data_IF_617629702885
#
_entry.id   IF_617629702885
#
_cell.length_a   1.000
_cell.length_b   1.000
_cell.length_c   1.000
_cell.angle_alpha   90.00
_cell.angle_beta   90.00
_cell.angle_gamma   90.00
#
_symmetry.space_group_name_H-M   'P 1'
#
loop_
_entity.id
_entity.type
_entity.pdbx_description
1 polymer ?
#
# COMPACT_ATOMS: atom_id res chain seq x y z
N UNK A 1 10.87 -28.78 -7.58
CA UNK A 1 10.15 -28.73 -8.60
C UNK A 1 9.93 -27.05 -8.76
N UNK A 2 9.88 -26.26 -9.99
CA UNK A 2 9.37 -25.29 -10.42
C UNK A 2 7.77 -24.98 -10.51
N UNK A 3 7.68 -23.87 -10.46
CA UNK A 3 5.90 -23.63 -10.85
C UNK A 3 5.47 -24.47 -12.00
N UNK A 4 6.20 -23.89 -13.22
CA UNK A 4 5.71 -24.66 -14.19
C UNK A 4 5.84 -26.13 -13.94
N UNK A 5 6.17 -26.72 -13.77
CA UNK A 5 6.86 -28.09 -13.61
C UNK A 5 5.40 -28.46 -12.44
N UNK A 6 4.79 -27.88 -12.01
CA UNK A 6 3.87 -28.30 -10.64
C UNK A 6 3.06 -28.18 -11.24
N UNK A 7 2.84 -27.34 -12.46
CA UNK A 7 1.19 -27.39 -13.02
C UNK A 7 0.98 -28.14 -13.89
N UNK A 8 1.85 -28.57 -14.91
CA UNK A 8 2.38 -29.90 -15.62
C UNK A 8 1.72 -30.88 -14.70
N UNK A 9 2.09 -31.46 -13.64
CA UNK A 9 2.15 -32.83 -12.89
C UNK A 9 1.09 -32.40 -12.16
N UNK A 10 0.37 -31.49 -12.30
CA UNK A 10 -1.39 -31.35 -11.37
C UNK A 10 -1.95 -31.75 -12.66
N UNK A 11 -2.06 -31.19 -13.91
CA UNK A 11 -2.69 -31.69 -15.18
C UNK A 11 -2.23 -32.69 -15.58
N UNK A 12 -1.79 -33.45 -15.35
CA UNK A 12 -1.18 -34.72 -15.36
C UNK A 12 -1.89 -35.74 -14.26
N UNK A 13 -2.00 -35.61 -13.25
CA UNK A 13 -2.73 -35.86 -12.30
C UNK A 13 -4.16 -36.63 -12.50
N UNK A 14 -4.55 -34.87 -12.77
CA UNK A 14 -6.05 -34.55 -13.50
C UNK A 14 -6.62 -35.70 -14.33
N UNK A 15 -5.36 -35.48 -15.61
CA UNK A 15 -6.02 -36.10 -16.26
C UNK A 15 -5.85 -37.80 -16.18
N UNK A 16 -5.08 -38.56 -15.01
CA UNK A 16 -4.84 -40.30 -14.56
C UNK A 16 -6.32 -39.70 -13.94
N UNK A 17 -6.71 -39.38 -12.92
CA UNK A 17 -8.18 -39.18 -12.26
C UNK A 17 -9.09 -39.41 -13.03
N UNK A 18 -9.45 -38.50 -14.10
CA UNK A 18 -10.45 -38.77 -15.13
C UNK A 18 -9.95 -40.02 -15.75
N UNK A 19 -9.29 -40.57 -16.32
CA UNK A 19 -9.06 -41.59 -17.05
C UNK A 19 -9.32 -43.21 -15.96
N UNK A 20 -8.92 -43.05 -15.04
CA UNK A 20 -9.41 -44.16 -13.56
C UNK A 20 -10.61 -43.94 -13.20
N UNK A 21 -11.20 -42.52 -13.44
CA UNK A 21 -12.98 -43.09 -13.34
C UNK A 21 -13.49 -43.39 -14.12
N UNK A 22 -13.06 -43.73 -15.33
CA UNK A 22 -13.52 -44.14 -16.55
C UNK A 22 -13.69 -45.59 -16.54
N UNK A 23 -12.22 -46.09 -15.97
CA UNK A 23 -11.94 -47.27 -15.53
C UNK A 23 -12.83 -47.66 -14.65
N UNK A 24 -13.17 -47.20 -13.73
CA UNK A 24 -14.15 -47.57 -12.51
C UNK A 24 -15.15 -47.91 -12.95
N UNK A 25 -15.66 -47.09 -13.21
CA UNK A 25 -17.18 -47.52 -14.11
C UNK A 25 -17.89 -48.27 -14.93
N UNK A 26 -16.85 -48.91 -15.76
CA UNK A 26 -16.38 -50.29 -16.72
C UNK A 26 -16.19 -51.53 -15.33
N UNK A 27 -15.17 -51.18 -14.65
CA UNK A 27 -14.90 -52.01 -13.71
C UNK A 27 -16.23 -52.70 -12.62
N UNK A 28 -17.06 -51.32 -12.20
CA UNK A 28 -18.33 -51.47 -12.05
C UNK A 28 -19.08 -52.11 -12.59
N UNK A 29 -19.87 -52.00 -13.70
CA UNK A 29 -20.35 -52.72 -14.40
C UNK A 29 -20.13 -54.12 -14.80
N UNK A 30 -18.90 -54.29 -15.16
CA UNK A 30 -18.29 -55.94 -14.70
C UNK A 30 -18.30 -56.47 -13.94
N UNK A 31 -18.29 -55.87 -12.58
CA UNK A 31 -18.95 -56.61 -11.32
C UNK A 31 -19.90 -56.75 -11.23
N UNK A 32 -20.76 -56.03 -11.99
CA UNK A 32 -22.68 -56.17 -11.69
C UNK A 32 -22.89 -57.50 -12.45
N UNK A 33 -22.14 -57.06 -13.72
CA UNK A 33 -22.66 -57.93 -14.73
C UNK A 33 -22.29 -59.83 -14.38
N UNK A 34 -20.70 -59.91 -13.29
CA UNK A 34 -20.58 -61.14 -13.13
C UNK A 34 -21.49 -61.40 -12.19
N UNK A 35 -21.78 -61.18 -11.28
CA UNK A 35 -22.96 -61.12 -9.64
C UNK A 35 -24.16 -61.78 -10.53
N UNK A 36 -24.82 -60.99 -11.63
CA UNK A 36 -26.02 -61.64 -12.43
C UNK A 36 -25.89 -62.76 -13.10
N UNK A 37 -24.92 -63.19 -13.55
CA UNK A 37 -23.80 -64.35 -13.90
C UNK A 37 -24.07 -65.11 -12.72
N UNK A 38 -23.42 -65.13 -11.23
CA UNK A 38 -23.58 -65.89 -10.48
C UNK A 38 -21.85 -66.33 -10.53
N UNK A 39 -21.08 -65.45 -10.44
CA UNK A 39 -19.98 -65.09 -10.51
C UNK A 39 -19.16 -64.49 -9.31
N UNK A 40 -18.17 -65.21 -9.17
CA UNK A 40 -17.42 -63.96 -8.20
C UNK A 40 -16.71 -62.86 -9.09
N UNK A 41 -17.24 -61.41 -8.22
CA UNK A 41 -16.89 -60.21 -9.25
C UNK A 41 -15.28 -60.15 -9.15
N UNK A 42 -14.46 -59.65 -9.78
CA UNK A 42 -13.35 -59.39 -9.34
C UNK A 42 -12.44 -57.87 -8.59
N UNK A 43 -11.58 -58.66 -7.73
CA UNK A 43 -11.10 -57.08 -6.98
C UNK A 43 -10.86 -55.71 -7.35
N UNK A 44 -10.73 -55.37 -9.05
CA UNK A 44 -10.24 -54.57 -9.82
C UNK A 44 -11.05 -53.14 -9.75
N UNK A 45 -12.17 -53.22 -9.24
CA UNK A 45 -13.00 -51.90 -8.89
C UNK A 45 -12.47 -51.16 -7.43
N UNK A 46 -12.17 -52.13 -6.52
CA UNK A 46 -11.64 -51.82 -5.24
C UNK A 46 -10.23 -51.06 -5.52
N UNK A 47 -9.58 -51.75 -6.45
CA UNK A 47 -7.77 -51.67 -6.65
C UNK A 47 -8.10 -49.99 -6.87
N UNK A 48 -8.56 -49.74 -8.13
CA UNK A 48 -9.20 -48.45 -8.88
C UNK A 48 -9.62 -47.45 -8.20
N UNK A 49 -10.67 -48.08 -6.66
CA UNK A 49 -11.12 -47.11 -6.06
C UNK A 49 -9.99 -46.28 -4.90
N UNK A 50 -9.56 -47.09 -4.48
CA UNK A 50 -8.00 -46.64 -3.92
C UNK A 50 -7.16 -46.05 -4.44
N UNK A 51 -6.94 -46.78 -5.64
CA UNK A 51 -5.79 -45.49 -7.02
C UNK A 51 -6.14 -44.01 -7.05
N UNK A 52 -7.73 -44.07 -6.96
CA UNK A 52 -8.26 -42.47 -6.97
C UNK A 52 -8.38 -41.83 -6.32
N UNK A 53 -8.60 -42.32 -4.66
CA UNK A 53 -7.90 -41.54 -3.58
C UNK A 53 -6.75 -41.23 -3.30
N UNK A 54 -5.72 -41.71 -3.49
CA UNK A 54 -4.37 -41.51 -3.20
C UNK A 54 -4.09 -40.44 -4.58
N UNK A 55 -4.50 -40.53 -5.79
CA UNK A 55 -4.42 -39.68 -6.96
C UNK A 55 -5.18 -38.23 -6.31
N UNK A 56 -6.72 -38.29 -5.64
CA UNK A 56 -7.20 -36.97 -5.06
C UNK A 56 -6.47 -36.42 -4.26
N UNK A 57 -5.77 -37.36 -3.19
CA UNK A 57 -4.97 -36.47 -2.33
C UNK A 57 -3.84 -35.70 -2.85
N UNK A 58 -2.73 -36.76 -3.89
CA UNK A 58 -1.86 -36.13 -3.95
C UNK A 58 -1.89 -34.52 -5.11
N UNK A 59 -3.51 -34.66 -5.57
CA UNK A 59 -3.64 -33.30 -6.15
C UNK A 59 -4.15 -31.78 -5.30
N UNK A 60 -4.65 -32.26 -4.39
CA UNK A 60 -4.75 -31.75 -2.78
C UNK A 60 -3.94 -31.24 -2.50
N UNK A 61 -2.85 -31.82 -1.97
CA UNK A 61 -1.42 -31.51 -1.57
C UNK A 61 -0.53 -30.68 -2.42
N UNK A 62 -0.52 -31.09 -4.00
CA UNK A 62 0.02 -29.74 -5.00
C UNK A 62 -0.90 -28.98 -5.25
N UNK A 63 -1.87 -28.74 -4.88
CA UNK A 63 -3.09 -27.50 -5.28
C UNK A 63 -2.68 -26.10 -3.92
N UNK A 64 -2.70 -27.16 -2.85
CA UNK A 64 -2.10 -26.33 -1.15
C UNK A 64 -0.89 -25.62 -1.57
N UNK A 65 0.35 -26.67 -2.06
CA UNK A 65 1.65 -25.99 -2.34
C UNK A 65 2.00 -24.86 -3.04
N UNK A 66 0.95 -24.92 -4.31
CA UNK A 66 0.67 -23.69 -5.28
C UNK A 66 0.42 -22.51 -4.64
N UNK A 67 -0.83 -22.77 -4.54
CA UNK A 67 -1.63 -21.80 -3.43
C UNK A 67 -0.39 -20.99 -2.55
N UNK A 68 0.18 -22.01 -1.29
CA UNK A 68 1.04 -21.18 -0.88
C UNK A 68 2.06 -20.36 -0.93
N UNK A 69 2.53 -20.87 -1.88
CA UNK A 69 3.85 -20.52 -3.08
C UNK A 69 3.09 -19.19 -3.48
N UNK A 70 2.05 -19.06 -3.79
CA UNK A 70 1.43 -17.96 -4.87
C UNK A 70 1.21 -16.66 -3.40
N UNK A 71 0.86 -16.94 -2.19
CA UNK A 71 0.10 -16.17 -0.98
C UNK A 71 1.72 -15.40 -0.55
N UNK A 72 2.71 -16.64 -0.68
CA UNK A 72 4.16 -16.59 -0.23
C UNK A 72 5.16 -14.99 -1.35
N UNK A 73 4.78 -15.47 -2.19
CA UNK A 73 5.09 -14.43 -3.38
C UNK A 73 4.58 -13.10 -3.41
N UNK A 74 2.89 -13.31 -3.50
CA UNK A 74 2.58 -11.83 -3.24
C UNK A 74 2.86 -11.16 -1.94
N UNK A 75 2.82 -11.41 -0.59
CA UNK A 75 3.44 -11.22 0.44
C UNK A 75 4.62 -10.14 -0.04
N UNK A 76 5.71 -11.03 -0.20
CA UNK A 76 7.05 -10.41 -0.81
C UNK A 76 7.11 -9.40 -2.08
N UNK A 77 6.26 -9.59 -2.69
CA UNK A 77 5.71 -8.31 -3.65
C UNK A 77 4.82 -7.27 -2.92
N UNK A 78 4.40 -7.22 -1.84
CA UNK A 78 3.81 -6.20 -0.93
C UNK A 78 4.82 -5.60 -0.24
N UNK A 79 5.82 -6.65 0.27
CA UNK A 79 6.67 -6.13 1.70
C UNK A 79 7.85 -5.25 0.64
N UNK A 80 8.06 -5.68 -0.82
CA UNK A 80 9.02 -4.74 -1.36
C UNK A 80 8.87 -3.58 -1.87
N UNK A 81 7.23 -3.68 -2.71
CA UNK A 81 6.79 -2.27 -3.00
C UNK A 81 6.70 -1.54 -1.47
N UNK A 82 6.19 -1.94 -0.20
CA UNK A 82 6.10 -0.87 0.56
C UNK A 82 7.29 -0.49 1.41
N UNK A 83 8.81 -1.33 0.98
CA UNK A 83 10.07 -1.04 1.73
C UNK A 83 10.30 0.25 0.28
N UNK A 84 10.16 -0.27 -0.71
CA UNK A 84 10.67 1.06 -1.98
C UNK A 84 10.28 2.23 -1.70
N UNK A 85 8.54 2.09 -1.16
CA UNK A 85 7.94 3.68 -1.29
C UNK A 85 8.15 4.41 0.32
N UNK A 86 8.77 3.80 1.49
CA UNK A 86 9.78 3.97 2.34
C UNK A 86 10.67 4.96 2.02
N UNK A 87 12.00 4.22 0.94
CA UNK A 87 12.53 4.62 1.05
C UNK A 87 12.57 6.27 -0.15
N UNK A 88 12.11 6.40 -0.92
CA UNK A 88 11.43 7.29 -1.76
C UNK A 88 10.80 8.20 -0.99
N UNK A 89 9.95 7.99 0.13
CA UNK A 89 9.37 8.70 1.03
C UNK A 89 10.63 9.74 1.87
N UNK A 90 11.50 9.14 2.66
CA UNK A 90 12.68 9.44 3.20
C UNK A 90 13.39 10.60 2.32
N UNK A 91 13.47 10.66 1.10
CA UNK A 91 13.81 11.43 -0.40
C UNK A 91 13.39 12.89 -0.23
N UNK A 92 12.15 12.60 -0.13
CA UNK A 92 10.71 13.23 -0.35
C UNK A 92 10.60 14.56 0.78
N UNK A 93 10.97 13.79 1.94
CA UNK A 93 11.13 13.87 3.19
C UNK A 93 12.23 15.09 3.89
N UNK A 94 13.66 14.81 3.44
CA UNK A 94 14.21 15.94 3.35
C UNK A 94 14.02 17.26 2.43
N UNK A 95 13.63 16.79 0.76
CA UNK A 95 13.30 18.16 0.01
C UNK A 95 12.10 18.29 0.97
N UNK A 96 10.86 18.05 1.04
CA UNK A 96 10.19 18.85 1.98
C UNK A 96 10.83 19.56 3.45
N UNK A 97 11.61 19.01 3.90
CA UNK A 97 12.03 20.18 4.90
C UNK A 97 12.77 21.24 4.52
N UNK A 98 13.73 21.02 3.61
CA UNK A 98 14.36 22.16 2.34
C UNK A 98 13.57 23.30 2.26
N UNK A 99 12.24 22.86 1.69
CA UNK A 99 11.22 23.12 1.22
C UNK A 99 10.54 24.86 2.39
N UNK A 100 10.38 23.47 3.51
CA UNK A 100 10.01 23.98 4.83
C UNK A 100 10.61 25.52 5.14
N UNK A 101 12.05 25.00 5.31
CA UNK A 101 13.12 25.92 5.25
C UNK A 101 13.17 27.27 4.84
N UNK A 102 12.76 27.24 3.09
CA UNK A 102 13.06 28.17 1.88
C UNK A 102 11.53 29.00 2.56
N UNK A 103 10.84 28.47 3.39
CA UNK A 103 9.34 28.70 3.13
C UNK A 103 9.11 30.06 4.31
N UNK A 104 10.23 29.17 5.74
CA UNK A 104 9.97 29.70 6.71
C UNK A 104 11.32 31.11 6.44
N UNK A 105 11.77 31.10 5.62
CA UNK A 105 13.09 32.13 5.34
C UNK A 105 12.13 33.08 4.48
N UNK A 106 11.76 32.98 3.72
CA UNK A 106 10.83 33.80 2.84
C UNK A 106 9.27 34.63 3.59
N UNK A 107 8.86 34.01 4.47
CA UNK A 107 7.93 34.68 5.46
C UNK A 107 8.90 35.62 6.13
N UNK A 108 9.95 35.34 6.89
CA UNK A 108 10.70 36.14 7.47
C UNK A 108 11.20 37.36 7.10
N UNK A 109 11.80 37.51 5.82
CA UNK A 109 11.63 37.98 4.38
C UNK A 109 10.80 38.76 4.68
N UNK A 110 9.98 38.31 3.90
CA UNK A 110 9.03 39.14 3.59
C UNK A 110 8.42 40.00 4.70
N UNK A 111 8.17 39.59 5.89
CA UNK A 111 7.79 40.49 7.42
C UNK A 111 8.92 41.66 7.21
N UNK A 112 10.03 41.16 6.91
CA UNK A 112 11.22 42.70 7.29
C UNK A 112 11.20 43.17 6.31
N UNK A 113 10.96 42.62 5.20
CA UNK A 113 10.65 43.88 3.63
C UNK A 113 9.76 45.42 3.55
N UNK A 114 8.30 44.24 3.87
CA UNK A 114 7.00 44.70 4.37
C UNK A 114 7.37 46.21 5.26
N UNK A 115 7.84 45.79 6.77
CA UNK A 115 8.03 46.46 7.56
C UNK A 115 9.32 47.43 6.98
N UNK A 116 10.23 47.42 6.09
CA UNK A 116 10.94 48.33 5.52
C UNK A 116 10.09 49.61 4.37
N UNK A 117 9.52 48.52 3.97
CA UNK A 117 8.42 49.61 2.92
C UNK A 117 7.56 50.27 3.04
N UNK A 118 6.48 49.69 4.84
CA UNK A 118 6.23 50.64 5.37
C UNK A 118 6.65 52.03 6.30
N UNK A 119 8.05 51.76 6.38
CA UNK A 119 8.86 53.19 7.24
C UNK A 119 9.40 53.98 6.12
N UNK A 120 9.49 53.38 5.10
CA UNK A 120 10.18 54.03 4.03
C UNK A 120 8.95 55.14 3.27
N UNK A 121 7.77 54.46 3.13
CA UNK A 121 6.56 54.23 2.44
C UNK A 121 6.24 55.70 3.13
N UNK A 122 5.69 55.03 4.98
CA UNK A 122 4.75 55.62 5.58
C UNK A 122 5.60 57.37 5.93
N UNK A 123 6.77 57.54 6.00
CA UNK A 123 7.31 58.70 5.95
C UNK A 123 7.50 59.63 5.30
N UNK A 124 6.89 59.47 3.62
CA UNK A 124 6.55 60.34 2.66
C UNK A 124 5.30 60.87 2.65
N UNK A 125 5.07 62.65 3.36
CA UNK A 125 3.98 62.84 4.14
C UNK A 125 2.83 62.79 2.48
N UNK A 126 2.99 62.03 1.91
CA UNK A 126 1.88 62.67 0.43
C UNK A 126 1.39 61.11 -0.03
N UNK A 127 1.83 59.80 0.42
CA UNK A 127 1.77 58.76 -0.14
C UNK A 127 0.54 57.63 1.31
N UNK A 128 0.67 58.07 2.15
CA UNK A 128 -0.86 57.61 2.73
C UNK A 128 -0.82 55.89 2.89
N UNK A 129 0.74 55.64 2.86
CA UNK A 129 1.04 54.10 3.43
C UNK A 129 0.32 53.06 1.89
N UNK A 130 0.09 53.60 0.84
CA UNK A 130 -0.99 52.91 0.13
C UNK A 130 0.41 51.86 -0.75
N UNK A 131 -0.03 50.18 -0.20
CA UNK A 131 0.97 49.23 -1.14
C UNK A 131 -0.17 48.56 -1.87
N UNK A 132 -1.57 49.27 -2.28
CA UNK A 132 -2.06 48.11 -3.28
C UNK A 132 -1.91 47.72 -4.44
N UNK A 133 -0.46 48.27 -5.19
CA UNK A 133 -0.21 48.24 -6.83
C UNK A 133 0.65 46.96 -6.07
N UNK A 134 1.34 46.61 -5.01
CA UNK A 134 2.31 45.73 -4.93
C UNK A 134 1.72 44.35 -4.47
N UNK A 135 0.55 44.52 -3.77
CA UNK A 135 -0.20 43.73 -3.76
C UNK A 135 -1.17 42.99 -4.36
N UNK A 136 -1.46 43.72 -5.13
CA UNK A 136 -1.89 43.30 -6.60
C UNK A 136 -1.16 42.48 -7.62
N UNK A 137 -0.19 42.82 -7.73
CA UNK A 137 0.97 42.07 -8.64
C UNK A 137 1.44 40.27 -8.22
N UNK A 138 1.07 40.41 -7.00
CA UNK A 138 1.15 39.19 -6.47
C UNK A 138 0.10 37.99 -6.25
N UNK A 139 -1.43 38.66 -6.72
CA UNK A 139 -2.08 38.14 -6.40
C UNK A 139 -3.04 37.05 -7.68
N UNK A 140 -2.12 36.97 -8.85
CA UNK A 140 -2.53 36.13 -9.84
C UNK A 140 -2.14 34.73 -9.81
N UNK A 141 -1.84 33.88 -8.78
CA UNK A 141 -1.87 31.99 -9.41
C UNK A 141 -2.56 31.11 -8.97
N UNK A 142 -3.10 30.18 -9.47
CA UNK A 142 -3.63 28.73 -8.67
C UNK A 142 -2.48 28.11 -7.93
N UNK A 143 -2.57 27.70 -6.88
CA UNK A 143 -1.97 27.22 -5.90
C UNK A 143 -2.11 25.89 -6.24
N UNK A 144 -1.20 24.69 -5.45
CA UNK A 144 -1.61 23.71 -5.13
C UNK A 144 -2.15 23.42 -3.58
N UNK A 145 -3.15 22.56 -3.19
CA UNK A 145 -3.34 22.61 -1.70
C UNK A 145 -2.62 22.35 -0.63
N UNK A 146 -1.40 21.63 -0.86
CA UNK A 146 -0.28 20.88 -0.15
C UNK A 146 0.46 22.34 0.55
N UNK A 147 1.00 22.96 -0.67
CA UNK A 147 1.88 24.16 -0.46
C UNK A 147 1.23 25.40 0.11
N UNK A 148 -0.11 25.07 -0.36
CA UNK A 148 -0.53 26.57 0.33
C UNK A 148 -0.67 26.20 2.12
N UNK A 149 -1.04 25.29 2.14
CA UNK A 149 -1.29 24.64 4.20
C UNK A 149 0.40 24.62 4.13
N UNK A 150 1.33 24.78 3.70
CA UNK A 150 2.60 24.86 4.39
C UNK A 150 3.09 26.70 4.55
N UNK A 151 2.60 27.16 3.34
CA UNK A 151 2.60 28.60 3.22
C UNK A 151 2.03 29.67 4.45
N UNK A 152 0.61 29.02 4.55
CA UNK A 152 -0.12 29.49 5.92
C UNK A 152 0.50 28.92 7.35
N UNK A 153 1.43 27.84 7.10
CA UNK A 153 2.39 27.47 8.33
C UNK A 153 3.76 27.95 8.37
N UNK A 154 4.07 28.48 7.97
CA UNK A 154 5.47 29.32 7.81
C UNK A 154 5.07 30.73 8.03
N UNK A 155 3.92 31.48 7.54
CA UNK A 155 3.76 32.92 7.35
C UNK A 155 2.86 33.16 8.24
N UNK A 156 1.41 32.39 8.05
CA UNK A 156 0.08 32.32 8.57
C UNK A 156 -0.81 33.08 7.35
N UNK A 157 -2.12 33.41 7.60
CA UNK A 157 -2.97 33.47 6.68
C UNK A 157 -2.85 34.71 5.83
N UNK A 158 -1.98 35.71 6.30
CA UNK A 158 -2.23 37.35 6.05
C UNK A 158 -0.69 37.09 4.81
N UNK A 159 0.60 36.44 5.19
CA UNK A 159 1.67 35.53 4.42
C UNK A 159 0.66 35.34 3.02
N UNK A 160 0.27 33.74 2.89
CA UNK A 160 -0.40 33.83 2.04
C UNK A 160 -1.12 34.18 0.85
N UNK A 161 -1.86 35.09 1.52
CA UNK A 161 -2.86 36.28 0.84
C UNK A 161 -1.73 37.28 0.41
N UNK A 162 -0.87 37.47 1.05
CA UNK A 162 -0.03 38.75 0.12
C UNK A 162 0.72 37.81 -1.43
N UNK A 163 0.83 36.60 -0.93
CA UNK A 163 1.48 36.14 -2.00
C UNK A 163 0.37 35.50 -2.96
N UNK A 164 -1.06 35.96 -3.07
CA UNK A 164 -1.82 35.86 -3.89
C UNK A 164 -2.91 34.34 -3.56
N UNK A 165 -2.41 34.12 -2.83
CA UNK A 165 -3.21 32.96 -1.91
C UNK A 165 -4.38 33.16 -1.79
N UNK A 166 -5.74 32.80 -2.49
CA UNK A 166 -7.00 33.15 -1.88
C UNK A 166 -7.53 31.58 -1.46
N UNK A 167 -7.55 31.19 -0.43
CA UNK A 167 -7.83 29.84 0.29
C UNK A 167 -8.88 29.85 1.26
N UNK A 168 -9.70 28.74 0.85
CA UNK A 168 -10.69 29.06 2.25
C UNK A 168 -10.35 27.72 3.82
N UNK A 169 -8.58 27.50 3.43
CA UNK A 169 -8.00 26.88 4.76
C UNK A 169 -7.71 27.81 5.73
N UNK A 170 -8.59 27.28 6.66
CA UNK A 170 -8.16 27.67 7.73
C UNK A 170 -6.65 27.79 8.56
N UNK A 171 -5.85 28.46 9.18
CA UNK A 171 -4.33 28.44 10.04
C UNK A 171 -4.40 27.54 10.66
N UNK A 172 -5.31 27.06 11.50
CA UNK A 172 -5.47 25.31 12.29
C UNK A 172 -5.28 24.28 11.40
N UNK A 173 -6.08 24.21 10.41
CA UNK A 173 -5.34 22.89 9.35
C UNK A 173 -4.25 23.65 8.12
N UNK A 174 -3.53 24.38 8.44
CA UNK A 174 -2.04 24.28 8.07
C UNK A 174 -0.84 23.34 8.64
N UNK A 175 0.02 22.64 8.03
CA UNK A 175 0.63 21.85 8.13
C UNK A 175 1.80 21.40 7.27
N UNK A 176 3.26 21.62 7.72
CA UNK A 176 4.37 21.64 7.22
C UNK A 176 4.53 20.33 6.06
N UNK A 177 5.21 20.50 5.07
CA UNK A 177 5.13 19.09 3.91
C UNK A 177 6.14 18.26 4.68
N UNK A 178 6.70 18.77 6.03
CA UNK A 178 7.48 17.82 6.71
C UNK A 178 6.82 16.52 7.17
N UNK A 179 6.09 17.15 7.88
CA UNK A 179 4.89 16.47 8.82
C UNK A 179 3.94 15.74 7.82
N UNK A 180 3.84 16.59 7.04
CA UNK A 180 2.86 15.74 6.32
C UNK A 180 3.75 14.32 5.67
N UNK A 181 4.58 14.46 4.73
CA UNK A 181 4.87 13.32 4.42
C UNK A 181 5.80 12.49 5.55
N UNK A 182 5.93 13.26 7.06
CA UNK A 182 5.88 12.25 7.96
C UNK A 182 4.34 11.03 8.27
N UNK A 183 3.07 12.16 8.00
CA UNK A 183 2.05 10.90 8.40
C UNK A 183 2.02 9.89 7.00
N UNK A 184 2.76 10.31 6.05
CA UNK A 184 2.66 8.96 4.81
C UNK A 184 3.88 8.12 5.38
N UNK A 185 4.94 8.38 5.84
CA UNK A 185 5.71 7.62 6.66
C UNK A 185 4.88 6.63 7.83
N UNK A 186 4.10 7.30 8.34
CA UNK A 186 3.53 6.07 9.03
C UNK A 186 2.49 5.15 8.61
N UNK A 187 2.09 5.95 7.99
CA UNK A 187 0.84 4.50 7.05
C UNK A 187 2.23 3.53 6.34
N UNK A 188 2.94 4.11 5.42
CA UNK A 188 3.39 2.61 5.28
C UNK A 188 4.34 2.15 6.22
N UNK A 189 4.55 2.67 7.42
CA UNK A 189 5.08 1.67 8.57
C UNK A 189 4.01 0.94 8.89
N UNK A 190 3.07 1.45 9.38
CA UNK A 190 1.85 0.44 9.73
C UNK A 190 1.24 -1.06 8.62
N UNK A 191 1.49 -0.12 7.26
CA UNK A 191 1.28 -1.19 5.88
C UNK A 191 2.40 -2.49 6.55
N UNK A 192 3.52 -2.13 6.38
CA UNK A 192 4.41 -3.06 6.38
C UNK A 192 4.05 -3.56 7.90
N UNK A 193 4.20 -3.31 8.93
CA UNK A 193 3.65 -4.04 10.29
C UNK A 193 2.42 -5.28 10.03
N UNK A 194 1.62 -4.97 9.13
CA UNK A 194 0.26 -5.61 8.80
C UNK A 194 0.98 -6.59 8.13
N UNK A 195 1.73 -6.16 7.13
CA UNK A 195 2.03 -7.68 6.24
C UNK A 195 2.86 -8.53 7.27
N UNK A 196 3.90 -8.02 8.00
CA UNK A 196 4.44 -8.91 9.20
C UNK A 196 3.70 -9.39 9.76
N UNK A 197 2.71 -8.88 10.72
CA UNK A 197 1.49 -9.72 11.19
C UNK A 197 0.57 -10.74 10.45
N UNK A 198 1.00 -10.87 9.16
CA UNK A 198 0.34 -11.81 8.01
C UNK A 198 1.50 -13.07 8.11
N UNK A 199 2.50 -12.91 8.84
CA UNK A 199 4.00 -13.63 8.70
C UNK A 199 3.48 -15.09 8.92
N UNK A 200 3.59 -16.58 8.17
CA UNK A 200 3.59 -17.52 8.83
C UNK A 200 4.53 -18.09 10.14
N UNK A 201 5.28 -17.58 10.48
CA UNK A 201 6.09 -17.35 11.62
C UNK A 201 5.38 -16.83 12.74
N UNK A 202 4.86 -17.43 14.05
CA UNK A 202 4.25 -17.11 15.01
C UNK A 202 5.15 -15.87 15.51
N UNK A 203 6.34 -15.82 15.75
CA UNK A 203 7.08 -14.78 16.44
C UNK A 203 7.16 -13.74 15.85
N UNK A 204 7.14 -13.35 14.78
CA UNK A 204 7.22 -12.62 13.82
C UNK A 204 5.67 -11.75 13.54
N UNK A 205 5.22 -12.63 13.83
CA UNK A 205 3.09 -12.62 13.36
C UNK A 205 3.16 -11.53 14.72
N UNK A 206 3.59 -12.39 15.94
CA UNK A 206 3.04 -11.82 17.38
C UNK A 206 3.50 -10.24 17.52
N UNK A 207 5.22 -10.33 17.35
CA UNK A 207 5.69 -9.24 17.54
C UNK A 207 5.08 -7.97 16.80
N UNK A 208 4.80 -8.21 15.56
CA UNK A 208 3.97 -6.78 14.70
C UNK A 208 3.00 -6.70 14.81
N UNK A 209 1.85 -7.48 15.43
CA UNK A 209 0.54 -7.59 16.00
C UNK A 209 1.24 -6.32 17.21
N UNK A 210 1.71 -6.30 18.11
CA UNK A 210 1.96 -5.82 19.38
C UNK A 210 2.07 -4.31 19.09
N UNK A 211 3.26 -4.16 17.88
CA UNK A 211 3.34 -3.07 17.52
C UNK A 211 2.43 -2.21 16.91
N UNK A 212 2.03 -3.08 15.87
CA UNK A 212 0.85 -2.34 15.50
C UNK A 212 0.15 -2.07 16.42
N UNK A 213 -0.47 -2.59 17.54
CA UNK A 213 -1.46 -2.21 18.36
C UNK A 213 -1.13 -1.31 18.90
N UNK A 214 0.21 -0.83 19.44
CA UNK A 214 0.77 0.08 20.08
C UNK A 214 0.85 1.72 19.34
N UNK A 215 1.03 1.16 17.81
CA UNK A 215 0.84 2.58 17.11
C UNK A 215 -0.52 3.26 17.06
N UNK A 216 -1.50 1.95 16.39
CA UNK A 216 -2.69 2.49 16.89
C UNK A 216 -3.58 3.04 18.46
N UNK A 217 -2.70 2.60 19.05
CA UNK A 217 -3.14 3.44 20.48
C UNK A 217 -2.73 5.09 20.51
N UNK A 218 -0.91 5.03 19.73
CA UNK A 218 -0.55 5.88 19.84
C UNK A 218 -0.77 7.23 19.23
N UNK A 219 -1.97 7.22 17.88
CA UNK A 219 -2.43 7.81 17.42
C UNK A 219 -3.97 8.66 17.94
#
# INVERSE_FOLDING_TARGET
MDKDGTDKRLAELKAERQRLGSELDLARNEAREALIDGKRPSNSAAALAERIFIVDDAIAELSNRLGAAAESAERNNRKRRAEAALDATSKRTKLAASVDEALVALASNWNAYAEALRKDVGQVSGAGGDLTAVERALTNNRSAEPLVKALIAAGGVSFARSLGIDTPIRERHATPLTDAEGRVAESLRAELLRIKASSPQPNVSREAKAELNQMETNL
#
